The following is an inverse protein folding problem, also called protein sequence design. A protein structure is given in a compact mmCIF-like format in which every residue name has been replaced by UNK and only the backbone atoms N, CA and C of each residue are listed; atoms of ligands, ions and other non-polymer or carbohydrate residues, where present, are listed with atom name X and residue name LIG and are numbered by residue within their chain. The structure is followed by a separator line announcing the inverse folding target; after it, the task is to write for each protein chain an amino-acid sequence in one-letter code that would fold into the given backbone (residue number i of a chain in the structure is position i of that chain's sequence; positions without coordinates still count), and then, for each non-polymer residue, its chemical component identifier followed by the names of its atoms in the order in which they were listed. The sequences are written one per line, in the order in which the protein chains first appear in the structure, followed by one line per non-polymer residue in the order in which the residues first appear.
data_IF_495565828646
#
_entry.id   IF_495565828646
#
_cell.length_a   1.000
_cell.length_b   1.000
_cell.length_c   1.000
_cell.angle_alpha   90.00
_cell.angle_beta   90.00
_cell.angle_gamma   90.00
#
_symmetry.space_group_name_H-M   'P 1'
#
loop_
_entity.id
_entity.type
_entity.pdbx_description
1 polymer ?
#
# COMPACT_ATOMS: atom_id res chain seq x y z
N UNK A 1 -18.50 12.56 15.34
CA UNK A 1 -17.96 11.95 15.25
C UNK A 1 -17.35 11.61 16.73
N UNK A 2 -16.57 10.09 17.02
CA UNK A 2 -15.80 9.62 17.84
C UNK A 2 -15.14 10.39 19.07
N UNK A 3 -14.32 10.34 19.54
CA UNK A 3 -13.10 11.32 20.39
C UNK A 3 -12.18 10.74 19.77
N UNK A 4 -11.77 9.56 19.87
CA UNK A 4 -10.52 9.02 19.21
C UNK A 4 -10.36 9.50 17.73
N UNK A 5 -11.44 10.08 16.80
CA UNK A 5 -11.54 10.19 15.75
C UNK A 5 -10.88 11.68 15.30
N UNK A 6 -11.42 12.27 16.36
CA UNK A 6 -11.49 13.66 16.55
C UNK A 6 -10.03 13.94 17.18
N UNK A 7 -9.72 13.75 18.15
CA UNK A 7 -7.72 13.49 18.19
C UNK A 7 -7.15 13.40 17.94
N UNK A 8 -7.65 12.32 16.73
CA UNK A 8 -6.49 11.78 15.39
C UNK A 8 -6.27 13.21 14.48
N UNK A 9 -7.64 13.78 14.15
CA UNK A 9 -7.47 15.04 13.32
C UNK A 9 -6.49 16.01 14.16
N UNK A 10 -7.15 16.20 15.43
CA UNK A 10 -6.53 17.60 15.80
C UNK A 10 -4.74 17.47 15.86
N UNK A 11 -4.53 16.20 15.81
CA UNK A 11 -2.89 15.57 16.15
C UNK A 11 -2.65 15.85 14.44
N UNK A 12 -3.28 15.66 13.55
CA UNK A 12 -2.99 15.56 12.22
C UNK A 12 -2.78 17.36 11.90
N UNK A 13 -3.89 18.20 11.93
CA UNK A 13 -3.60 19.43 11.84
C UNK A 13 -2.44 20.23 12.52
N UNK A 14 -2.38 19.76 14.04
CA UNK A 14 -1.23 20.46 14.33
C UNK A 14 -0.08 20.13 14.13
N UNK A 15 0.68 18.92 13.88
CA UNK A 15 1.86 18.59 13.53
C UNK A 15 1.83 19.17 11.86
N UNK A 16 0.87 19.21 11.52
CA UNK A 16 0.94 20.10 10.00
C UNK A 16 1.36 21.59 9.81
N UNK A 17 0.52 22.11 10.62
CA UNK A 17 0.84 23.29 11.48
C UNK A 17 2.25 24.23 12.06
N UNK A 18 2.38 23.44 12.91
CA UNK A 18 3.71 23.23 13.30
C UNK A 18 5.37 23.26 12.46
N UNK A 19 4.59 22.77 11.52
CA UNK A 19 5.68 21.86 10.44
C UNK A 19 6.12 23.38 9.46
N UNK A 20 4.75 23.99 8.48
CA UNK A 20 4.47 25.13 8.35
C UNK A 20 5.32 26.00 8.78
N UNK A 21 4.61 26.70 10.27
CA UNK A 21 5.71 27.62 10.79
C UNK A 21 7.06 27.58 10.92
N UNK A 22 7.33 26.30 11.16
CA UNK A 22 8.84 26.04 11.09
C UNK A 22 9.47 26.52 9.93
N UNK A 23 9.14 25.91 8.90
CA UNK A 23 9.41 26.46 7.77
C UNK A 23 9.34 28.25 7.42
N UNK A 24 8.54 28.89 7.85
CA UNK A 24 8.48 30.07 7.73
C UNK A 24 9.18 30.86 8.32
N UNK A 25 9.79 30.36 9.79
CA UNK A 25 10.38 31.12 10.73
C UNK A 25 12.06 30.82 10.35
N UNK A 26 12.10 29.35 9.47
CA UNK A 26 13.93 29.71 8.83
C UNK A 26 14.71 30.71 7.88
N UNK A 27 15.59 30.79 7.94
CA UNK A 27 16.47 32.20 7.75
C UNK A 27 16.38 32.20 5.94
N UNK A 28 16.61 33.31 5.25
CA UNK A 28 15.94 33.46 4.25
C UNK A 28 16.54 33.27 2.75
N UNK A 29 18.02 32.67 3.15
CA UNK A 29 18.74 31.89 2.33
C UNK A 29 18.05 30.64 2.13
N UNK A 30 17.17 29.85 2.95
CA UNK A 30 16.42 28.43 2.50
C UNK A 30 15.26 28.83 2.35
N UNK A 31 14.74 29.86 1.95
CA UNK A 31 13.59 30.28 1.76
C UNK A 31 13.36 30.26 0.00
N UNK A 32 14.10 30.41 -0.67
CA UNK A 32 14.47 30.36 -2.19
C UNK A 32 13.67 29.37 -3.21
N UNK A 33 14.02 28.00 -1.63
CA UNK A 33 13.73 26.64 -2.03
C UNK A 33 11.78 26.47 -1.73
N UNK A 34 11.06 26.52 -2.59
CA UNK A 34 9.64 26.77 -2.48
C UNK A 34 9.47 25.37 -1.21
N UNK A 35 8.23 25.33 -0.74
CA UNK A 35 7.96 24.30 0.95
C UNK A 35 7.46 23.56 -0.23
N UNK A 36 7.77 22.11 -1.02
CA UNK A 36 6.72 21.13 -2.04
C UNK A 36 6.32 22.35 -3.44
N UNK A 37 7.11 23.05 -3.54
CA UNK A 37 6.59 23.90 -4.99
C UNK A 37 6.13 25.30 -4.58
N UNK A 38 5.69 25.55 -3.41
CA UNK A 38 4.87 26.95 -3.05
C UNK A 38 5.16 27.93 -2.64
N UNK A 39 4.48 28.83 -3.22
CA UNK A 39 5.02 30.25 -2.63
C UNK A 39 4.88 30.61 -1.21
N UNK A 40 5.04 31.29 -0.34
CA UNK A 40 5.27 32.03 0.71
C UNK A 40 3.69 32.32 0.99
N UNK A 41 2.73 32.86 0.06
CA UNK A 41 1.24 33.24 -0.14
C UNK A 41 0.72 32.22 0.18
N UNK A 42 0.71 31.06 -0.74
CA UNK A 42 0.25 29.71 -1.02
C UNK A 42 0.22 29.13 0.77
N UNK A 43 1.71 29.49 1.15
CA UNK A 43 1.74 28.43 2.66
C UNK A 43 1.19 29.51 3.68
N UNK A 44 0.63 30.44 3.40
CA UNK A 44 0.24 31.04 4.80
C UNK A 44 -1.32 31.32 3.76
N UNK A 45 -1.94 31.01 2.73
CA UNK A 45 -3.29 30.38 2.93
C UNK A 45 -3.80 29.17 3.32
N UNK A 46 -2.81 28.06 3.51
CA UNK A 46 -2.59 26.79 4.10
C UNK A 46 -2.70 27.01 5.66
N UNK A 47 -2.13 27.80 5.93
CA UNK A 47 -2.07 28.17 7.45
C UNK A 47 -3.34 28.91 8.41
N UNK A 48 -4.06 28.96 7.43
CA UNK A 48 -5.06 29.61 7.85
C UNK A 48 -6.28 28.98 7.88
N UNK A 49 -6.23 27.74 7.06
CA UNK A 49 -7.25 26.61 6.62
C UNK A 49 -7.02 25.90 7.63
N UNK A 50 -5.70 25.73 8.21
CA UNK A 50 -5.09 25.15 9.51
C UNK A 50 -5.96 25.66 10.67
N UNK A 51 -5.49 26.75 10.94
CA UNK A 51 -6.33 27.42 12.00
C UNK A 51 -7.65 27.52 12.04
N UNK A 52 -8.36 27.40 11.15
CA UNK A 52 -9.66 27.51 11.02
C UNK A 52 -10.08 26.04 11.49
N UNK A 53 -9.52 24.91 11.06
CA UNK A 53 -9.91 23.77 11.10
C UNK A 53 -9.61 23.38 12.71
N UNK A 54 -8.74 23.78 13.38
CA UNK A 54 -8.70 23.24 15.03
C UNK A 54 -9.38 24.62 15.65
N UNK A 55 -10.01 25.37 15.18
CA UNK A 55 -10.57 26.59 16.11
C UNK A 55 -12.07 25.51 15.76
N UNK A 56 -12.51 25.14 14.73
CA UNK A 56 -13.50 24.38 14.56
C UNK A 56 -13.85 22.81 15.29
N UNK A 57 -12.36 22.62 15.94
CA UNK A 57 -12.36 21.41 17.03
C UNK A 57 -12.52 21.56 18.22
N UNK A 58 -11.93 22.92 18.92
CA UNK A 58 -12.08 24.03 19.64
C UNK A 58 -13.29 24.15 20.03
N UNK A 59 -14.63 24.62 19.38
CA UNK A 59 -15.84 25.05 18.91
C UNK A 59 -16.43 23.95 19.56
N UNK A 60 -16.40 22.81 18.73
CA UNK A 60 -17.02 21.10 18.25
C UNK A 60 -17.68 20.94 17.10
N UNK A 61 -17.64 22.03 16.26
CA UNK A 61 -18.17 22.43 14.86
C UNK A 61 -17.27 21.29 14.02
N UNK A 62 -16.27 20.93 14.47
CA UNK A 62 -15.80 19.96 13.13
C UNK A 62 -16.00 19.45 13.13
N UNK A 63 -16.17 18.71 11.40
CA UNK A 63 -17.24 17.95 10.77
C UNK A 63 -18.10 18.15 10.12
N UNK A 64 -18.93 19.27 10.58
CA UNK A 64 -19.98 20.14 10.31
C UNK A 64 -19.85 20.51 9.02
N UNK A 65 -21.08 20.28 8.27
CA UNK A 65 -20.59 21.62 7.32
C UNK A 65 -20.99 23.09 7.54
N UNK A 66 -20.60 24.24 7.14
CA UNK A 66 -20.57 25.13 7.52
C UNK A 66 -22.05 26.14 6.91
N UNK A 67 -22.09 25.20 5.54
CA UNK A 67 -23.68 25.37 5.11
C UNK A 67 -24.98 25.01 5.15
N UNK A 68 -24.75 23.70 5.88
CA UNK A 68 -26.37 23.12 6.55
C UNK A 68 -26.02 22.91 7.55
N UNK A 69 -25.71 22.77 8.34
CA UNK A 69 -24.86 22.40 9.79
C UNK A 69 -24.79 20.58 9.46
N UNK A 70 -25.23 19.95 8.18
CA UNK A 70 -25.11 18.46 8.33
C UNK A 70 -23.47 17.83 8.51
N UNK A 71 -23.63 16.49 8.77
CA UNK A 71 -22.24 15.98 9.04
C UNK A 71 -21.60 15.91 7.55
N UNK A 72 -20.16 16.15 7.22
CA UNK A 72 -19.13 16.40 6.58
C UNK A 72 -18.48 14.84 6.59
N UNK A 73 -18.94 13.79 4.74
CA UNK A 73 -18.42 12.93 5.03
C UNK A 73 -17.16 12.58 5.27
N UNK A 74 -16.99 11.30 6.43
CA UNK A 74 -15.92 11.21 6.92
C UNK A 74 -14.36 10.74 6.50
N UNK A 75 -14.65 10.15 4.77
CA UNK A 75 -13.98 10.18 3.90
C UNK A 75 -12.78 11.56 3.42
N UNK A 76 -14.16 12.35 2.85
CA UNK A 76 -13.08 13.75 2.43
C UNK A 76 -12.56 14.27 3.35
N UNK A 77 -12.92 14.12 5.03
CA UNK A 77 -12.37 14.73 6.17
C UNK A 77 -11.06 13.70 6.09
N UNK A 78 -10.90 12.49 5.90
CA UNK A 78 -9.56 11.89 5.88
C UNK A 78 -8.57 12.09 4.98
N UNK A 79 -9.64 12.63 3.80
CA UNK A 79 -8.47 13.15 2.54
C UNK A 79 -7.75 14.61 3.24
N UNK A 80 -9.04 15.58 3.19
CA UNK A 80 -8.52 16.81 3.32
C UNK A 80 -9.41 17.08 4.77
N UNK A 81 -8.52 17.25 5.85
CA UNK A 81 -9.17 17.60 7.16
C UNK A 81 -9.53 19.24 7.39
N UNK A 82 -9.23 19.76 6.31
CA UNK A 82 -9.42 21.48 6.39
C UNK A 82 -10.96 21.28 5.24
N UNK A 83 -11.36 19.89 5.24
CA UNK A 83 -12.92 20.82 4.68
C UNK A 83 -13.76 20.70 5.09
N UNK A 84 -14.82 21.97 5.03
CA UNK A 84 -15.85 22.40 5.55
C UNK A 84 -16.71 22.69 5.03
N UNK A 85 -17.03 22.16 3.96
CA UNK A 85 -18.36 22.32 3.44
C UNK A 85 -19.09 20.30 2.50
N UNK A 86 -20.01 19.71 2.88
CA UNK A 86 -20.60 18.24 2.65
C UNK A 86 -20.66 18.42 1.21
N UNK A 87 -20.47 17.18 0.54
CA UNK A 87 -21.24 16.99 -0.95
C UNK A 87 -22.47 17.48 -1.67
N UNK A 88 -23.25 17.44 -0.90
CA UNK A 88 -24.63 18.14 -0.94
C UNK A 88 -24.82 19.27 -1.66
N UNK A 89 -24.07 20.51 -1.41
CA UNK A 89 -23.69 21.66 -1.80
C UNK A 89 -22.75 21.82 -2.98
N UNK A 90 -22.26 20.57 -3.14
CA UNK A 90 -21.19 20.56 -5.17
C UNK A 90 -22.75 20.52 -5.93
N UNK A 91 -22.21 21.32 -6.90
CA UNK A 91 -23.13 21.42 -8.38
C UNK A 91 -22.73 19.89 -8.92
N UNK A 92 -23.74 19.73 -9.51
CA UNK A 92 -23.56 18.47 -10.35
C UNK A 92 -22.60 18.53 -11.88
N UNK A 93 -22.12 19.29 -11.96
CA UNK A 93 -20.90 19.46 -12.60
C UNK A 93 -19.96 19.59 -11.73
N UNK A 94 -19.63 19.83 -10.81
CA UNK A 94 -18.42 19.94 -10.19
C UNK A 94 -18.52 18.22 -9.36
N UNK A 95 -19.74 17.64 -9.21
CA UNK A 95 -19.37 16.17 -8.81
C UNK A 95 -19.06 15.64 -9.61
N UNK A 96 -19.34 15.77 -11.36
CA UNK A 96 -19.16 14.76 -12.69
C UNK A 96 -17.59 15.56 -12.57
N UNK A 97 -17.03 16.77 -12.60
CA UNK A 97 -15.82 16.57 -12.55
C UNK A 97 -14.70 15.40 -11.52
N UNK A 98 -14.76 15.84 -10.60
CA UNK A 98 -14.42 14.70 -9.51
C UNK A 98 -14.66 13.42 -9.60
N UNK A 99 -15.86 12.88 -10.20
CA UNK A 99 -15.87 11.58 -10.71
C UNK A 99 -15.18 10.95 -11.58
N UNK A 100 -14.87 12.37 -12.83
CA UNK A 100 -14.19 12.08 -13.68
C UNK A 100 -12.96 11.82 -13.66
N UNK A 101 -12.17 12.89 -12.61
CA UNK A 101 -10.74 12.51 -12.51
C UNK A 101 -9.89 11.31 -11.41
N UNK A 102 -11.05 10.69 -10.87
CA UNK A 102 -10.68 9.94 -10.29
C UNK A 102 -10.94 8.61 -10.95
N UNK A 103 -11.94 8.32 -12.29
CA UNK A 103 -11.69 7.37 -13.26
C UNK A 103 -10.48 7.17 -14.13
N UNK A 104 -10.24 8.73 -14.38
CA UNK A 104 -8.88 9.11 -14.85
C UNK A 104 -7.87 8.43 -14.09
N UNK A 105 -7.75 8.68 -12.86
CA UNK A 105 -6.65 8.36 -11.57
C UNK A 105 -6.50 6.96 -11.82
N UNK A 106 -7.42 6.41 -11.91
CA UNK A 106 -7.75 4.43 -11.67
C UNK A 106 -7.34 3.92 -13.25
N UNK A 107 -7.40 4.68 -14.15
CA UNK A 107 -6.63 3.84 -15.09
C UNK A 107 -5.34 4.41 -15.68
N UNK A 108 -4.72 5.21 -14.62
CA UNK A 108 -3.09 6.04 -14.69
C UNK A 108 -2.60 4.81 -13.91
N UNK A 109 -3.36 4.33 -12.82
CA UNK A 109 -2.99 3.67 -11.93
C UNK A 109 -3.03 2.23 -12.61
N UNK A 110 -3.58 1.94 -12.98
CA UNK A 110 -3.93 -0.01 -14.44
C UNK A 110 -2.45 0.39 -14.92
N UNK A 111 -2.24 1.59 -15.36
CA UNK A 111 -0.95 1.03 -16.26
C UNK A 111 0.09 1.39 -15.36
N UNK A 112 0.24 1.91 -14.40
CA UNK A 112 1.22 1.52 -13.63
C UNK A 112 1.82 0.37 -13.09
N UNK A 113 0.77 -0.70 -13.03
CA UNK A 113 0.48 -2.59 -12.67
C UNK A 113 1.29 -2.89 -14.08
N UNK A 114 1.97 -4.21 -13.70
CA UNK A 114 2.29 -5.14 -15.19
C UNK A 114 1.40 -5.38 -15.92
N UNK A 115 1.06 -5.22 -17.18
CA UNK A 115 0.25 -5.37 -18.11
C UNK A 115 0.45 -7.24 -18.45
N UNK A 116 1.47 -7.77 -17.99
CA UNK A 116 2.15 -9.22 -18.60
C UNK A 116 2.44 -9.31 -17.57
N UNK A 117 2.70 -11.12 -17.13
CA UNK A 117 3.29 -11.82 -16.03
C UNK A 117 4.86 -11.87 -17.11
N UNK A 118 5.46 -12.10 -16.37
CA UNK A 118 6.78 -12.74 -16.77
C UNK A 118 6.92 -14.21 -17.32
N UNK A 119 7.37 -14.33 -18.66
CA UNK A 119 7.08 -16.05 -19.00
C UNK A 119 8.62 -16.66 -18.33
N UNK A 120 8.93 -17.59 -17.20
CA UNK A 120 10.17 -17.74 -16.50
C UNK A 120 10.56 -19.06 -17.08
N UNK A 121 11.37 -19.71 -17.25
CA UNK A 121 11.76 -21.44 -17.50
C UNK A 121 11.39 -21.99 -16.21
N UNK A 122 10.82 -22.83 -16.37
CA UNK A 122 10.26 -24.16 -14.60
C UNK A 122 9.52 -22.74 -13.44
N UNK A 123 8.90 -21.94 -14.22
CA UNK A 123 8.24 -21.52 -13.02
C UNK A 123 6.95 -20.95 -13.62
N UNK A 124 6.29 -21.14 -13.19
CA UNK A 124 4.66 -20.40 -13.08
C UNK A 124 3.75 -19.59 -12.40
N UNK A 125 3.82 -18.47 -13.07
CA UNK A 125 3.02 -17.39 -12.05
C UNK A 125 1.75 -16.82 -12.31
N UNK A 126 0.95 -16.56 -11.40
CA UNK A 126 -0.57 -15.89 -12.02
C UNK A 126 -0.75 -14.77 -10.31
N UNK A 127 -1.19 -13.96 -11.27
CA UNK A 127 -1.58 -12.63 -10.19
C UNK A 127 -3.25 -11.89 -10.09
N UNK A 128 -3.41 -11.67 -9.07
CA UNK A 128 -4.75 -10.81 -9.21
C UNK A 128 -4.89 -10.06 -8.19
N UNK A 129 -4.96 -8.75 -8.78
CA UNK A 129 -5.12 -7.64 -8.05
C UNK A 129 -6.50 -7.06 -8.05
N UNK A 130 -7.27 -6.30 -7.17
CA UNK A 130 -8.37 -5.63 -7.28
C UNK A 130 -8.31 -4.45 -6.00
N UNK A 131 -8.60 -3.31 -6.22
CA UNK A 131 -8.58 -2.21 -5.50
C UNK A 131 -10.23 -2.29 -4.75
N UNK A 132 -10.21 -2.07 -3.38
CA UNK A 132 -11.61 -1.89 -2.84
C UNK A 132 -12.39 -0.74 -3.39
N UNK A 133 -12.21 0.47 -3.14
CA UNK A 133 -12.02 1.95 -4.09
C UNK A 133 -11.73 2.33 -5.28
N UNK A 134 -11.64 2.74 -5.89
CA UNK A 134 -11.68 3.45 -7.28
C UNK A 134 -9.93 3.33 -7.53
N UNK A 135 -9.42 3.55 -6.44
CA UNK A 135 -7.76 3.57 -6.64
C UNK A 135 -7.11 3.13 -5.04
N UNK A 136 -6.20 2.02 -5.09
CA UNK A 136 -5.85 1.58 -4.52
C UNK A 136 -4.17 1.79 -3.64
N UNK A 137 -3.82 1.07 -2.33
CA UNK A 137 -2.56 1.45 -2.16
C UNK A 137 -1.87 0.26 -2.21
N UNK A 138 -2.34 -0.86 -2.76
CA UNK A 138 -1.39 -2.61 -3.09
C UNK A 138 -0.62 -2.07 -4.33
N UNK A 139 0.35 -3.14 -4.23
CA UNK A 139 0.95 -2.74 -5.84
C UNK A 139 1.82 -4.30 -5.46
N UNK A 140 2.13 -4.64 -7.09
CA UNK A 140 2.61 -5.80 -7.36
C UNK A 140 3.64 -4.97 -8.77
N UNK A 141 4.79 -6.16 -8.74
CA UNK A 141 5.78 -5.81 -9.61
C UNK A 141 6.79 -6.94 -10.10
N UNK A 142 7.04 -6.92 -11.22
CA UNK A 142 8.33 -7.76 -11.48
C UNK A 142 9.64 -6.93 -12.18
N UNK A 143 10.66 -7.12 -11.57
CA UNK A 143 12.10 -6.58 -12.42
C UNK A 143 12.74 -7.90 -12.33
N UNK A 144 14.02 -7.15 -13.66
CA UNK A 144 15.60 -8.31 -13.51
C UNK A 144 16.26 -7.42 -12.71
N UNK A 145 16.60 -8.54 -11.75
CA UNK A 145 17.83 -7.78 -10.40
C UNK A 145 19.14 -7.75 -11.71
N UNK A 146 20.30 -6.83 -10.91
CA UNK A 146 21.56 -6.06 -11.79
C UNK A 146 22.22 -7.78 -12.14
N UNK A 147 22.19 -8.47 -11.70
CA UNK A 147 22.84 -10.22 -11.65
C UNK A 147 21.95 -10.92 -12.51
N UNK A 148 20.73 -10.25 -13.43
CA UNK A 148 20.06 -10.92 -14.18
C UNK A 148 18.63 -11.88 -13.97
N UNK A 149 18.75 -12.20 -12.53
CA UNK A 149 17.67 -13.07 -11.70
C UNK A 149 16.24 -12.37 -11.78
N UNK A 150 15.08 -12.91 -11.58
CA UNK A 150 14.02 -12.80 -11.27
C UNK A 150 13.60 -12.14 -10.22
N UNK A 151 13.46 -10.72 -10.00
CA UNK A 151 12.90 -9.96 -8.77
C UNK A 151 11.40 -9.82 -8.83
N UNK A 152 10.34 -9.84 -7.98
CA UNK A 152 8.99 -9.04 -8.03
C UNK A 152 9.12 -9.13 -6.53
N UNK A 153 7.85 -8.26 -6.62
CA UNK A 153 7.06 -7.28 -5.65
C UNK A 153 6.18 -7.53 -4.75
N UNK A 154 5.43 -7.08 -3.76
CA UNK A 154 4.26 -7.34 -3.61
C UNK A 154 4.37 -6.10 -2.06
N UNK A 155 3.34 -5.15 -2.18
CA UNK A 155 3.78 -3.82 -1.04
C UNK A 155 2.24 -3.53 -0.78
N UNK A 156 1.82 -2.89 0.22
CA UNK A 156 0.59 -2.25 1.15
C UNK A 156 1.64 -1.36 1.56
N UNK A 157 0.29 0.00 1.19
CA UNK A 157 0.33 1.37 1.38
C UNK A 157 -0.49 1.49 2.42
N UNK A 158 -0.17 2.10 3.45
CA UNK A 158 -1.00 2.36 4.79
C UNK A 158 -2.06 3.21 4.29
N UNK A 159 -2.96 3.13 4.25
CA UNK A 159 -3.84 4.22 3.79
C UNK A 159 -5.13 3.55 2.98
N UNK A 160 -5.81 4.31 2.26
CA UNK A 160 -6.98 3.92 1.48
C UNK A 160 -7.21 5.26 -0.03
N UNK A 161 -7.44 4.66 -1.16
CA UNK A 161 -7.94 5.56 -2.24
C UNK A 161 -6.90 6.46 -2.15
N UNK A 162 -7.33 7.60 -2.75
CA UNK A 162 -5.65 8.72 -3.46
C UNK A 162 -4.68 8.74 -2.79
N UNK A 163 -4.59 9.06 -1.53
CA UNK A 163 -3.17 9.02 -0.67
C UNK A 163 -2.51 8.37 -0.96
N UNK A 164 -2.97 6.92 -0.67
CA UNK A 164 -1.97 5.55 -0.86
C UNK A 164 -1.50 5.17 -2.37
N UNK A 165 -2.77 5.88 -3.51
CA UNK A 165 -2.09 4.82 -4.41
C UNK A 165 -1.48 6.39 -5.39
N UNK A 166 -0.99 7.44 -4.94
CA UNK A 166 0.25 8.46 -5.12
C UNK A 166 1.29 7.95 -4.40
N UNK A 167 1.38 7.17 -2.95
CA UNK A 167 2.41 6.78 -2.56
C UNK A 167 3.22 5.71 -3.32
N UNK A 168 1.67 4.99 -3.73
CA UNK A 168 1.84 3.50 -4.65
C UNK A 168 2.47 3.79 -5.89
N UNK A 169 2.33 4.90 -6.15
CA UNK A 169 3.16 5.52 -8.45
C UNK A 169 4.36 5.77 -7.38
N UNK A 170 4.93 6.42 -6.52
CA UNK A 170 6.06 6.65 -5.63
C UNK A 170 6.99 5.79 -5.99
N UNK A 171 6.67 4.89 -5.07
CA UNK A 171 7.30 3.32 -4.91
C UNK A 171 7.41 2.61 -5.92
N UNK A 172 6.21 2.24 -7.17
CA UNK A 172 6.49 1.80 -8.40
C UNK A 172 7.68 2.27 -9.40
N UNK A 173 7.77 3.85 -9.39
CA UNK A 173 8.98 4.32 -10.28
C UNK A 173 10.01 4.23 -9.17
N UNK A 174 9.84 4.05 -8.06
CA UNK A 174 11.49 4.32 -7.22
C UNK A 174 11.49 2.65 -7.22
N UNK A 175 10.85 1.17 -7.37
CA UNK A 175 11.41 0.07 -7.78
C UNK A 175 11.91 -0.18 -9.13
N UNK A 176 10.85 0.45 -9.91
CA UNK A 176 11.90 0.43 -11.44
C UNK A 176 12.56 0.46 -11.36
N UNK A 177 13.34 1.65 -11.07
CA UNK A 177 14.67 2.37 -10.96
C UNK A 177 15.57 1.23 -9.99
N UNK A 178 15.38 0.85 -9.18
CA UNK A 178 16.30 0.60 -7.93
C UNK A 178 16.57 -1.14 -7.99
N UNK A 179 15.25 -1.85 -9.00
CA UNK A 179 15.71 -2.88 -8.49
C UNK A 179 16.37 -3.48 -9.83
N UNK A 180 16.81 -3.51 -10.91
CA UNK A 180 18.27 -2.82 -11.71
C UNK A 180 19.30 -2.28 -11.26
N UNK A 181 19.38 -2.17 -10.34
CA UNK A 181 20.67 -1.30 -9.69
C UNK A 181 21.21 -2.45 -8.91
N UNK A 182 20.37 -3.46 -8.08
CA UNK A 182 20.39 -4.01 -7.17
C UNK A 182 20.76 -5.37 -6.91
N UNK A 183 21.33 -6.25 -6.58
CA UNK A 183 21.44 -7.74 -6.55
C UNK A 183 20.65 -8.70 -5.48
N UNK A 184 20.57 -7.86 -4.10
CA UNK A 184 19.67 -8.31 -3.14
C UNK A 184 18.40 -7.35 -3.09
N UNK A 185 17.53 -7.81 -2.35
CA UNK A 185 15.99 -7.45 -1.83
C UNK A 185 16.86 -6.34 -0.41
N UNK A 186 17.38 -7.03 0.45
CA UNK A 186 18.38 -5.47 1.25
C UNK A 186 18.23 -4.43 1.40
N UNK A 187 19.39 -4.37 -0.03
CA UNK A 187 19.82 -3.04 -0.40
C UNK A 187 18.89 -2.36 -1.16
N UNK A 188 17.91 -3.29 -2.29
CA UNK A 188 16.58 -2.56 -2.81
C UNK A 188 16.04 -1.50 -1.10
N UNK A 189 15.55 -2.24 -0.56
CA UNK A 189 14.70 -2.05 1.07
C UNK A 189 15.40 -0.36 1.62
N UNK A 190 16.44 -0.55 1.87
CA UNK A 190 17.60 -0.28 2.48
C UNK A 190 17.50 1.65 1.33
N UNK A 191 17.41 1.45 0.20
CA UNK A 191 17.43 2.65 -0.63
C UNK A 191 15.66 3.43 -0.62
N UNK A 192 15.26 1.95 -0.90
CA UNK A 192 13.30 2.79 -0.54
C UNK A 192 12.99 3.14 0.65
N UNK A 193 13.99 2.99 1.72
CA UNK A 193 13.94 3.78 3.61
C UNK A 193 14.07 5.15 3.18
N UNK A 194 15.62 5.20 2.72
CA UNK A 194 16.30 6.78 2.06
C UNK A 194 15.40 7.49 1.56
N UNK A 195 14.74 6.77 0.31
CA UNK A 195 13.75 7.59 -0.86
C UNK A 195 12.57 8.46 0.23
N UNK A 196 11.95 7.40 1.09
CA UNK A 196 10.72 7.35 1.51
C UNK A 196 10.82 8.15 3.18
N UNK A 197 11.61 7.56 3.66
CA UNK A 197 11.80 8.33 4.66
C UNK A 197 11.55 9.92 5.39
N UNK A 198 11.43 10.82 4.22
CA UNK A 198 11.21 12.32 4.59
C UNK A 198 9.63 12.69 3.97
N UNK A 199 9.33 11.71 2.97
CA UNK A 199 7.87 11.87 2.33
C UNK A 199 6.75 11.04 3.25
N UNK A 200 7.35 10.18 4.54
CA UNK A 200 6.49 9.17 5.04
C UNK A 200 5.40 10.21 6.53
N UNK A 201 5.50 11.87 6.25
CA UNK A 201 5.11 12.39 7.05
C UNK A 201 3.69 12.11 7.09
N UNK A 202 2.55 11.93 6.38
CA UNK A 202 1.37 12.07 6.57
C UNK A 202 0.74 10.32 6.70
N UNK A 203 1.54 9.62 5.43
CA UNK A 203 1.54 7.89 5.97
C UNK A 203 2.64 7.57 6.26
N UNK A 204 1.87 6.86 7.94
CA UNK A 204 3.08 6.45 8.51
C UNK A 204 3.95 4.87 7.67
N UNK A 205 3.67 4.27 7.30
CA UNK A 205 4.58 3.43 6.86
C UNK A 205 4.01 2.36 5.28
N UNK A 206 5.22 1.88 4.86
CA UNK A 206 4.86 0.77 3.47
C UNK A 206 4.86 -0.72 4.02
N UNK A 207 4.25 -1.29 3.82
CA UNK A 207 4.60 -2.73 3.86
C UNK A 207 5.25 -3.41 2.44
N UNK A 208 6.30 -4.25 2.96
CA UNK A 208 6.39 -4.75 1.46
C UNK A 208 7.31 -6.11 1.23
N UNK A 209 7.18 -6.72 0.90
CA UNK A 209 7.93 -8.26 0.25
C UNK A 209 8.59 -7.98 -0.96
N UNK A 210 9.76 -8.17 -0.66
CA UNK A 210 10.67 -8.21 -2.46
C UNK A 210 11.06 -9.69 -2.10
N UNK A 211 11.32 -10.36 -3.56
CA UNK A 211 12.01 -11.59 -3.39
C UNK A 211 13.08 -11.83 -4.65
N UNK A 212 14.27 -12.12 -4.99
CA UNK A 212 14.40 -12.42 -5.86
C UNK A 212 14.52 -13.81 -6.10
N UNK A 213 14.48 -14.60 -7.71
CA UNK A 213 14.80 -16.13 -7.71
C UNK A 213 15.84 -16.30 -8.83
N UNK A 214 16.71 -16.80 -8.61
CA UNK A 214 17.11 -17.83 -9.42
C UNK A 214 16.66 -18.77 -9.82
N UNK A 215 16.44 -18.63 -11.40
CA UNK A 215 15.36 -19.89 -11.81
C UNK A 215 15.67 -20.90 -11.88
N UNK A 216 17.27 -20.81 -12.23
CA UNK A 216 18.14 -21.94 -13.36
C UNK A 216 18.43 -23.05 -11.76
N UNK A 217 19.04 -22.12 -10.74
CA UNK A 217 19.18 -22.67 -9.46
C UNK A 217 18.22 -22.82 -8.46
N UNK A 218 16.80 -22.49 -8.43
CA UNK A 218 15.86 -22.90 -7.89
C UNK A 218 16.01 -22.04 -6.66
N UNK A 219 16.89 -20.84 -6.35
CA UNK A 219 17.12 -20.13 -5.14
C UNK A 219 16.48 -18.86 -4.77
N UNK A 220 15.35 -18.63 -4.07
CA UNK A 220 14.51 -17.83 -3.57
C UNK A 220 15.66 -16.93 -2.55
N UNK A 221 16.32 -15.92 -2.81
CA UNK A 221 16.48 -14.37 -1.95
C UNK A 221 15.19 -13.64 -2.00
N UNK A 222 15.16 -13.43 -0.41
CA UNK A 222 14.15 -12.51 0.08
C UNK A 222 14.29 -11.83 1.30
N UNK A 223 13.38 -10.85 0.98
CA UNK A 223 13.09 -9.56 2.19
C UNK A 223 12.04 -9.53 3.00
N UNK A 224 11.62 -9.12 3.98
CA UNK A 224 10.14 -8.66 3.88
C UNK A 224 9.82 -7.66 5.18
N UNK A 225 9.64 -6.49 4.72
CA UNK A 225 9.55 -5.26 5.59
C UNK A 225 8.44 -5.00 6.13
N UNK A 226 8.10 -6.28 7.39
CA UNK A 226 6.23 -5.81 8.07
C UNK A 226 5.33 -6.16 6.86
N UNK A 227 5.44 -7.17 5.65
CA UNK A 227 4.33 -7.36 5.42
C UNK A 227 4.02 -8.62 5.78
N UNK A 228 2.40 -8.74 5.15
CA UNK A 228 1.87 -10.18 5.99
C UNK A 228 2.98 -11.75 5.50
N UNK A 229 3.08 -12.36 6.50
CA UNK A 229 4.28 -13.70 5.96
C UNK A 229 3.68 -14.66 4.17
N UNK A 230 4.14 -14.54 3.44
CA UNK A 230 4.09 -15.45 2.70
C UNK A 230 4.25 -16.46 2.80
N UNK A 231 2.96 -17.54 2.60
CA UNK A 231 3.20 -19.14 2.78
C UNK A 231 4.14 -19.54 1.93
N UNK A 232 5.20 -20.23 2.44
CA UNK A 232 5.91 -21.57 1.29
C UNK A 232 4.91 -23.24 1.66
N UNK A 233 4.60 -23.47 1.10
CA UNK A 233 4.46 -25.10 0.80
C UNK A 233 5.67 -25.70 -0.25
N UNK A 234 5.84 -26.23 0.90
CA UNK A 234 7.17 -27.27 0.16
C UNK A 234 6.52 -28.88 -0.10
N UNK A 235 6.45 -29.01 -1.54
CA UNK A 235 6.09 -30.09 -2.06
C UNK A 235 6.56 -31.44 -1.21
N UNK A 236 7.75 -31.26 -1.53
CA UNK A 236 8.83 -32.69 -1.26
C UNK A 236 7.99 -33.09 0.71
N UNK A 237 8.68 -32.05 1.66
CA UNK A 237 8.41 -32.26 2.63
C UNK A 237 6.61 -32.41 3.12
N UNK A 238 5.35 -31.65 2.38
CA UNK A 238 4.03 -31.32 2.55
C UNK A 238 4.03 -30.96 3.62
N UNK A 239 4.63 -29.78 3.86
CA UNK A 239 4.81 -28.72 4.91
C UNK A 239 4.82 -27.21 4.38
N UNK A 240 4.24 -26.58 5.31
CA UNK A 240 4.06 -25.40 5.21
C UNK A 240 4.99 -24.62 5.79
N UNK A 241 5.39 -23.72 5.09
CA UNK A 241 6.37 -22.21 6.12
C UNK A 241 6.26 -20.53 6.15
N UNK A 242 6.07 -20.39 6.83
CA UNK A 242 5.36 -19.03 6.56
C UNK A 242 6.99 -18.19 6.75
N UNK A 243 6.50 -16.87 6.02
CA UNK A 243 7.84 -16.35 5.65
C UNK A 243 7.99 -15.00 6.25
N UNK A 244 8.06 -15.06 8.01
CA UNK A 244 7.70 -14.38 8.61
C UNK A 244 8.59 -12.78 8.30
N UNK A 245 8.08 -11.35 8.57
CA UNK A 245 8.82 -10.10 8.41
C UNK A 245 10.34 -10.32 9.07
N UNK A 246 11.12 -10.01 8.19
CA UNK A 246 12.86 -9.43 8.87
C UNK A 246 12.96 -8.46 9.44
N UNK A 247 12.41 -7.45 8.92
CA UNK A 247 12.62 -5.92 9.32
C UNK A 247 10.96 -5.14 9.84
N UNK A 248 10.92 -4.08 10.24
CA UNK A 248 9.90 -3.49 10.28
C UNK A 248 9.49 -3.21 9.13
N UNK A 249 8.25 -2.80 8.92
CA UNK A 249 7.93 -2.11 7.48
C UNK A 249 8.71 -0.53 7.30
N UNK A 250 8.71 -0.11 6.23
CA UNK A 250 9.35 1.15 5.78
C UNK A 250 8.78 2.57 6.67
N UNK A 251 9.66 2.97 6.88
CA UNK A 251 9.12 4.55 7.75
C UNK A 251 8.64 3.92 9.26
N UNK A 252 8.93 2.77 9.94
CA UNK A 252 8.40 2.92 11.20
C UNK A 252 9.83 3.08 12.52
N UNK A 253 10.88 2.63 11.54
CA UNK A 253 12.09 2.71 12.19
C UNK A 253 12.91 4.00 11.79
N UNK A 254 13.94 4.68 12.85
CA UNK A 254 14.50 5.18 12.13
C UNK A 254 16.13 5.09 11.42
N UNK A 255 16.50 3.49 11.93
CA UNK A 255 18.07 3.57 11.02
C UNK A 255 17.18 1.50 10.93
N UNK A 256 16.48 0.68 9.87
CA UNK A 256 16.35 -0.15 9.63
C UNK A 256 17.96 -1.04 9.57
N UNK A 257 17.98 -2.19 10.14
CA UNK A 257 19.06 -2.79 9.47
C UNK A 257 18.58 -3.83 8.70
N UNK A 258 17.91 -3.96 7.17
CA UNK A 258 17.33 -5.02 6.37
C UNK A 258 17.83 -5.93 6.22
N UNK A 259 17.22 -6.98 6.23
CA UNK A 259 18.42 -8.62 5.97
C UNK A 259 17.41 -9.36 4.92
N UNK A 260 18.56 -9.72 4.48
CA UNK A 260 17.91 -10.83 3.45
C UNK A 260 18.18 -12.57 3.76
N UNK A 261 17.11 -13.20 3.49
CA UNK A 261 16.85 -14.62 3.64
C UNK A 261 16.86 -15.49 2.09
N UNK A 262 17.90 -16.89 2.09
CA UNK A 262 17.78 -17.22 1.65
C UNK A 262 17.30 -19.04 1.37
N UNK A 263 16.07 -19.30 0.51
CA UNK A 263 15.86 -20.46 0.70
C UNK A 263 15.74 -21.06 -0.43
N UNK A 264 16.44 -22.50 -0.71
CA UNK A 264 16.42 -23.60 -1.78
C UNK A 264 14.76 -24.13 -2.15
N UNK A 265 14.28 -23.80 -2.90
CA UNK A 265 12.97 -24.48 -3.86
C UNK A 265 13.29 -25.33 -4.27
N UNK A 266 12.44 -26.20 -4.55
CA UNK A 266 12.08 -27.58 -5.27
C UNK A 266 11.03 -27.28 -6.05
N UNK A 267 10.97 -28.54 -7.08
CA UNK A 267 9.79 -28.81 -8.49
C UNK A 267 8.61 -28.91 -7.03
N UNK A 268 7.36 -28.43 -7.72
CA UNK A 268 5.87 -28.41 -7.14
C UNK A 268 6.16 -27.74 -5.52
N UNK A 269 7.09 -26.96 -5.28
CA UNK A 269 7.15 -25.69 -3.97
C UNK A 269 6.41 -24.67 -4.61
N UNK A 270 5.14 -24.19 -3.89
CA UNK A 270 4.86 -22.70 -4.51
C UNK A 270 4.38 -21.83 -2.97
N UNK A 271 4.84 -20.71 -3.57
CA UNK A 271 4.95 -19.45 -2.90
C UNK A 271 3.37 -18.94 -2.93
N UNK A 272 2.75 -18.85 -1.88
CA UNK A 272 1.59 -17.43 -2.09
C UNK A 272 1.63 -16.45 -1.55
N UNK A 273 1.65 -15.10 -2.08
CA UNK A 273 1.84 -13.55 -1.34
C UNK A 273 0.37 -13.01 -0.83
N UNK A 274 0.07 -12.64 -0.41
CA UNK A 274 -1.50 -12.12 -0.40
C UNK A 274 -1.07 -10.36 0.87
N UNK A 275 -1.97 -9.70 0.22
CA UNK A 275 -2.21 -8.61 1.40
C UNK A 275 -3.30 -8.85 2.19
N UNK A 276 -3.68 -7.62 3.28
CA UNK A 276 -4.60 -7.95 4.36
C UNK A 276 -5.46 -8.17 4.03
N UNK A 277 -5.71 -7.13 2.87
CA UNK A 277 -7.49 -7.64 2.18
C UNK A 277 -8.22 -9.00 2.22
N UNK A 278 -7.12 -9.89 1.99
CA UNK A 278 -7.39 -11.28 1.82
C UNK A 278 -7.92 -11.69 3.61
N UNK A 279 -7.20 -11.49 4.07
CA UNK A 279 -6.96 -12.38 5.73
C UNK A 279 -8.10 -11.69 6.42
N UNK A 280 -7.93 -10.07 6.42
CA UNK A 280 -8.75 -9.22 7.30
C UNK A 280 -10.72 -8.94 6.72
N UNK A 281 -11.10 -9.91 5.33
CA UNK A 281 -12.10 -9.50 5.02
C UNK A 281 -13.50 -10.51 5.77
N UNK A 282 -13.97 -9.98 5.93
CA UNK A 282 -15.10 -10.43 7.18
C UNK A 282 -16.03 -10.62 6.28
N UNK A 283 -16.78 -12.06 6.94
CA UNK A 283 -18.21 -12.71 6.17
C UNK A 283 -19.44 -11.48 6.96
N UNK A 284 -20.96 -12.55 6.96
CA UNK A 284 -22.12 -11.79 7.36
C UNK A 284 -21.88 -11.63 9.05
N UNK A 285 -21.25 -12.68 9.70
CA UNK A 285 -20.97 -12.79 10.87
C UNK A 285 -19.83 -11.88 11.55
N UNK A 286 -19.19 -11.06 10.79
CA UNK A 286 -18.11 -11.01 11.32
C UNK A 286 -16.39 -11.55 11.65
N UNK A 287 -16.86 -12.64 11.18
CA UNK A 287 -15.34 -13.07 11.22
C UNK A 287 -14.69 -12.84 9.93
N UNK A 288 -13.51 -13.18 10.22
CA UNK A 288 -12.36 -12.87 9.55
C UNK A 288 -11.80 -14.01 8.38
N UNK A 289 -11.66 -13.66 7.00
CA UNK A 289 -11.00 -14.97 6.44
C UNK A 289 -10.11 -15.34 7.04
N UNK A 290 -8.96 -14.97 7.55
CA UNK A 290 -8.01 -15.26 8.12
C UNK A 290 -7.06 -16.31 7.65
N UNK A 291 -5.58 -16.06 8.26
CA UNK A 291 -4.59 -16.71 7.79
C UNK A 291 -4.87 -18.01 7.98
N UNK A 292 -5.33 -18.82 9.29
CA UNK A 292 -5.67 -20.55 9.10
C UNK A 292 -6.21 -21.35 7.85
N UNK A 293 -7.37 -20.29 7.64
CA UNK A 293 -8.10 -20.48 6.59
C UNK A 293 -7.66 -20.78 5.17
N UNK A 294 -6.60 -19.90 4.85
CA UNK A 294 -5.56 -19.87 3.72
C UNK A 294 -4.52 -20.80 4.06
N UNK A 295 -3.83 -20.99 4.60
CA UNK A 295 -2.90 -22.19 5.10
C UNK A 295 -3.86 -23.55 4.48
N UNK A 296 -4.71 -23.95 5.03
CA UNK A 296 -5.74 -24.98 4.74
C UNK A 296 -5.95 -25.03 3.62
N UNK A 297 -6.42 -23.79 3.01
CA UNK A 297 -6.50 -23.78 1.46
C UNK A 297 -5.68 -24.06 0.60
N UNK A 298 -4.24 -23.76 1.18
CA UNK A 298 -2.83 -24.05 0.34
C UNK A 298 -2.41 -25.13 0.22
N UNK A 299 -2.52 -25.92 1.23
CA UNK A 299 -2.25 -27.56 1.48
C UNK A 299 -3.15 -28.62 0.58
N UNK A 300 -4.77 -28.15 0.87
CA UNK A 300 -5.72 -28.81 -0.39
C UNK A 300 -5.31 -28.35 -2.02
N UNK A 301 -5.22 -27.71 -1.99
CA UNK A 301 -5.12 -26.98 -3.63
C UNK A 301 -3.38 -27.25 -4.73
N UNK A 302 -2.92 -27.57 -3.56
CA UNK A 302 -1.07 -27.34 -3.82
C UNK A 302 -0.83 -28.16 -5.55
N UNK A 303 -1.86 -29.16 -5.34
CA UNK A 303 -1.56 -29.90 -6.85
C UNK A 303 -1.96 -29.49 -7.94
N UNK A 304 -3.33 -28.27 -7.93
CA UNK A 304 -3.24 -27.90 -8.78
C UNK A 304 -2.63 -26.68 -10.04
N UNK A 305 -2.76 -25.88 -11.01
CA UNK A 305 -2.11 -25.10 -11.66
C UNK A 305 -1.91 -23.93 -10.98
N UNK A 306 -1.18 -22.92 -11.22
CA UNK A 306 -1.25 -21.69 -10.50
C UNK A 306 -2.95 -20.85 -11.56
N UNK A 307 -3.10 -21.13 -12.12
CA UNK A 307 -4.42 -20.25 -12.65
C UNK A 307 -5.51 -20.75 -11.64
N UNK A 308 -5.69 -22.34 -12.03
CA UNK A 308 -6.81 -23.19 -11.00
C UNK A 308 -7.12 -22.30 -9.64
N UNK A 309 -5.35 -23.05 -9.00
CA UNK A 309 -5.27 -22.30 -7.90
C UNK A 309 -5.88 -20.94 -7.53
N UNK A 310 -5.44 -19.93 -8.26
CA UNK A 310 -5.68 -18.68 -7.83
C UNK A 310 -7.49 -18.42 -8.46
N UNK A 311 -8.01 -18.40 -8.62
CA UNK A 311 -9.38 -18.62 -9.29
C UNK A 311 -10.42 -19.30 -8.26
N UNK A 312 -9.89 -20.44 -8.00
CA UNK A 312 -10.62 -20.56 -6.50
C UNK A 312 -10.27 -20.24 -5.60
N UNK A 313 -9.32 -19.52 -5.09
CA UNK A 313 -8.87 -18.58 -4.14
C UNK A 313 -9.71 -17.93 -3.74
N UNK A 314 -9.75 -16.90 -5.21
CA UNK A 314 -10.40 -15.84 -5.21
C UNK A 314 -12.18 -16.36 -5.23
N UNK A 315 -12.47 -17.00 -5.85
CA UNK A 315 -13.82 -17.69 -5.22
C UNK A 315 -14.31 -17.96 -4.17
N UNK A 316 -13.06 -18.56 -3.34
CA UNK A 316 -13.69 -18.74 -2.02
C UNK A 316 -13.22 -17.78 -1.12
N UNK A 317 -12.77 -17.09 -1.33
CA UNK A 317 -12.98 -15.46 -0.63
C UNK A 317 -14.37 -14.31 -1.20
N UNK A 318 -14.53 -14.84 -1.85
CA UNK A 318 -15.73 -13.70 -2.65
C UNK A 318 -16.82 -14.33 -2.26
N UNK A 319 -16.96 -16.06 -1.81
CA UNK A 319 -17.74 -15.96 -1.08
C UNK A 319 -18.22 -15.94 0.49
N UNK A 320 -16.84 -16.07 0.60
CA UNK A 320 -17.10 -15.12 2.58
C UNK A 320 -17.63 -14.16 2.84
N UNK A 321 -16.73 -13.41 1.85
CA UNK A 321 -17.32 -12.06 1.65
C UNK A 321 -17.93 -11.19 0.72
N UNK A 322 -19.35 -10.15 1.09
CA UNK A 322 -19.79 -9.82 -0.14
C UNK A 322 -19.39 -8.91 -0.50
N UNK A 323 -18.39 -8.06 0.17
CA UNK A 323 -17.77 -6.86 -0.36
C UNK A 323 -16.20 -7.26 0.57
N UNK A 324 -14.92 -6.08 -0.25
CA UNK A 324 -13.93 -6.27 0.48
C UNK A 324 -13.53 -4.99 0.76
N UNK A 325 -14.00 -4.67 2.07
CA UNK A 325 -13.30 -3.28 2.28
C UNK A 325 -12.22 -2.90 2.53
N UNK A 326 -10.78 -3.34 2.18
CA UNK A 326 -9.75 -3.46 1.83
C UNK A 326 -8.81 -3.79 0.48
N UNK A 327 -7.88 -3.07 -0.41
CA UNK A 327 -7.46 -3.74 -1.78
C UNK A 327 -7.10 -5.18 -1.37
N UNK A 328 -7.02 -6.01 -2.54
CA UNK A 328 -7.28 -7.21 -2.48
C UNK A 328 -5.54 -7.60 -3.39
N UNK A 329 -4.98 -8.41 -2.99
CA UNK A 329 -3.66 -8.39 -4.21
C UNK A 329 -3.07 -10.01 -3.42
N UNK A 330 -3.20 -10.90 -4.76
CA UNK A 330 -3.13 -12.34 -4.60
C UNK A 330 -1.72 -12.73 -5.82
N UNK A 331 -0.75 -13.29 -5.32
CA UNK A 331 0.52 -13.58 -6.30
C UNK A 331 0.79 -15.08 -5.96
N UNK A 332 0.82 -15.93 -6.70
CA UNK A 332 1.42 -17.19 -6.61
C UNK A 332 2.74 -17.78 -7.75
N UNK A 333 3.55 -18.30 -7.08
CA UNK A 333 4.80 -18.38 -8.05
C UNK A 333 4.95 -19.41 -7.45
N UNK A 334 4.65 -20.87 -8.81
CA UNK A 334 5.41 -22.16 -8.54
C UNK A 334 6.21 -22.61 -9.52
N UNK A 335 7.31 -23.51 -8.42
CA UNK A 335 8.54 -23.94 -9.36
C UNK A 335 7.65 -25.35 -9.93
N UNK A 336 8.04 -25.63 -11.31
CA UNK A 336 8.08 -26.85 -12.30
C UNK A 336 8.96 -28.02 -12.03
#
# INVERSE_FOLDING_TARGET
MDQKTLEKFQNALSNHRDILLQWLNEDSASKDIPFGGKSVNEVDHILSDLKNALTRIDEGTFGNCEMCGGEIEKERLELDYTTHVCLDHYTSEQIRALETDLELARRVQKQLLPCCLPELPNIEIAVHAASARIVGGDYYDFFTSKDGHQGFVIADVMGKGLPASLLMSNLQASLRLLGPEYETPKQILARLDELFRNNLKLIRFISIFIGIIDTKNKILNYSNAGHHPPILWNNTKKKIRMLFPTEPAIGLTKDPDFQSKTIQMASGDILLLYTDGLIESRNSYGEEFGESRLVEFTIKHSNKDVTEFLDELRLTAEKHTREFQDDLSLMIIKIR
#
